data_IF_745269154610
#
_entry.id   IF_745269154610
#
_cell.length_a   1.000
_cell.length_b   1.000
_cell.length_c   1.000
_cell.angle_alpha   90.00
_cell.angle_beta   90.00
_cell.angle_gamma   90.00
#
_symmetry.space_group_name_H-M   'P 1'
#
loop_
_entity.id
_entity.type
_entity.pdbx_description
1 polymer ?
#
# COMPACT_ATOMS: atom_id res chain seq x y z
N UNK A 1 14.81 12.02 6.73
CA UNK A 1 14.16 11.96 5.64
C UNK A 1 14.61 11.04 4.33
N UNK A 2 15.57 10.32 4.83
CA UNK A 2 16.03 8.77 4.12
C UNK A 2 15.46 7.89 4.75
N UNK A 3 15.06 7.58 5.30
CA UNK A 3 13.83 5.90 5.90
C UNK A 3 12.60 6.51 5.11
N UNK A 4 11.97 7.00 5.09
CA UNK A 4 10.58 7.60 4.32
C UNK A 4 10.67 7.71 3.13
N UNK A 5 12.00 7.59 2.36
CA UNK A 5 12.21 7.39 1.10
C UNK A 5 12.61 6.33 0.55
N UNK A 6 13.53 5.53 1.04
CA UNK A 6 13.39 4.05 1.44
C UNK A 6 11.95 3.33 1.28
N UNK A 7 11.25 3.56 2.23
CA UNK A 7 9.66 3.31 2.66
C UNK A 7 8.97 3.36 1.39
N UNK A 8 9.31 4.48 0.52
CA UNK A 8 8.49 4.58 -1.17
C UNK A 8 8.77 3.50 -2.02
N UNK A 9 9.94 3.13 -1.80
CA UNK A 9 10.27 2.23 -2.66
C UNK A 9 9.79 0.69 -2.41
N UNK A 10 10.00 0.73 -1.08
CA UNK A 10 10.05 -0.91 -0.13
C UNK A 10 8.47 -1.53 -0.22
N UNK A 11 7.93 -0.60 0.65
CA UNK A 11 6.07 -1.20 0.38
C UNK A 11 5.64 -1.23 -0.82
N UNK A 12 5.93 -0.95 -1.87
CA UNK A 12 5.17 -1.23 -3.12
C UNK A 12 6.05 -2.75 -3.62
N UNK A 13 7.25 -2.63 -3.47
CA UNK A 13 8.24 -3.82 -3.09
C UNK A 13 7.80 -4.70 -2.92
N UNK A 14 7.27 -4.92 -1.40
CA UNK A 14 6.35 -5.94 -0.42
C UNK A 14 4.77 -6.52 -1.41
N UNK A 15 4.01 -5.37 -1.77
CA UNK A 15 2.74 -5.44 -2.27
C UNK A 15 3.03 -6.73 -3.73
N UNK A 16 4.10 -6.41 -4.68
CA UNK A 16 4.13 -6.24 -5.48
C UNK A 16 5.17 -8.55 -5.09
N UNK A 17 5.88 -8.09 -4.23
CA UNK A 17 6.09 -9.86 -3.35
C UNK A 17 5.25 -10.11 -3.03
N UNK A 18 3.52 -9.64 -2.32
CA UNK A 18 2.71 -10.65 -1.81
C UNK A 18 2.34 -11.10 -2.97
N UNK A 19 1.97 -10.20 -4.24
CA UNK A 19 1.42 -10.43 -5.60
C UNK A 19 2.46 -12.45 -6.29
N UNK A 20 3.39 -11.64 -6.16
CA UNK A 20 4.16 -13.16 -6.83
C UNK A 20 4.07 -14.18 -5.92
N UNK A 21 4.25 -14.24 -4.71
CA UNK A 21 3.90 -15.38 -3.57
C UNK A 21 2.75 -15.75 -3.85
N UNK A 22 1.55 -14.79 -3.97
CA UNK A 22 0.11 -15.54 -4.17
C UNK A 22 0.32 -16.51 -5.63
N UNK A 23 0.61 -15.41 -6.85
CA UNK A 23 0.32 -15.94 -8.33
C UNK A 23 1.25 -17.70 -7.90
N UNK A 24 2.63 -18.18 -7.01
CA UNK A 24 3.49 -19.03 -7.29
C UNK A 24 2.57 -20.02 -6.53
N UNK A 25 1.78 -19.35 -4.96
CA UNK A 25 1.11 -20.53 -4.28
C UNK A 25 -0.24 -21.20 -5.02
N UNK A 26 -0.96 -20.59 -6.25
CA UNK A 26 -1.50 -20.81 -6.80
C UNK A 26 -1.27 -21.91 -8.09
N UNK A 27 -0.36 -21.73 -8.12
CA UNK A 27 0.37 -23.19 -10.14
C UNK A 27 -0.60 -24.18 -9.44
N UNK A 28 0.04 -24.67 -8.57
CA UNK A 28 -0.63 -25.93 -7.87
C UNK A 28 -2.28 -26.24 -7.96
N UNK A 29 -3.18 -25.16 -8.18
CA UNK A 29 -4.80 -25.46 -7.68
C UNK A 29 -4.91 -24.96 -6.52
N UNK A 30 -4.21 -24.92 -5.24
CA UNK A 30 -4.81 -25.19 -4.23
C UNK A 30 -4.19 -24.28 -3.16
N UNK A 31 -4.82 -22.66 -3.54
CA UNK A 31 -4.35 -21.83 -2.25
C UNK A 31 -5.40 -21.52 -1.20
N UNK A 32 -4.73 -21.82 0.07
CA UNK A 32 -5.56 -21.48 1.22
C UNK A 32 -4.46 -21.74 2.46
N UNK A 33 -5.01 -22.13 3.81
CA UNK A 33 -3.79 -22.45 4.86
C UNK A 33 -2.61 -22.92 4.20
N UNK A 34 -1.62 -22.72 4.60
CA UNK A 34 -0.38 -22.97 4.42
C UNK A 34 0.95 -22.02 4.13
N UNK A 35 2.29 -22.54 3.81
CA UNK A 35 3.40 -21.57 3.75
C UNK A 35 3.21 -20.35 2.98
N UNK A 36 2.70 -20.60 1.67
CA UNK A 36 2.88 -19.71 0.59
C UNK A 36 1.29 -18.84 0.84
N UNK A 37 0.44 -19.16 1.78
CA UNK A 37 -0.76 -18.32 2.13
C UNK A 37 0.23 -17.33 2.93
N UNK A 38 0.68 -17.87 4.38
CA UNK A 38 1.63 -17.03 5.31
C UNK A 38 2.63 -15.91 4.85
N UNK A 39 3.28 -16.38 3.73
CA UNK A 39 4.26 -15.70 3.37
C UNK A 39 3.70 -14.22 2.76
N UNK A 40 2.88 -14.81 2.03
CA UNK A 40 2.18 -13.59 1.24
C UNK A 40 1.74 -12.61 2.21
N UNK A 41 0.75 -12.99 3.69
CA UNK A 41 0.58 -11.93 4.08
C UNK A 41 1.25 -11.29 4.98
N UNK A 42 2.07 -12.22 5.42
CA UNK A 42 3.64 -11.28 6.30
C UNK A 42 4.15 -10.12 5.35
N UNK A 43 4.07 -10.47 4.15
CA UNK A 43 4.94 -9.53 2.91
C UNK A 43 4.08 -8.41 3.15
N UNK A 44 3.12 -8.99 2.86
CA UNK A 44 2.24 -7.70 2.76
C UNK A 44 1.56 -6.93 3.56
N UNK A 45 1.74 -7.59 4.82
CA UNK A 45 1.79 -6.79 6.23
C UNK A 45 2.93 -5.90 6.58
N UNK A 46 4.48 -6.61 6.21
CA UNK A 46 5.41 -5.63 5.94
C UNK A 46 5.44 -4.37 5.29
N UNK A 47 4.74 -4.52 4.02
CA UNK A 47 4.36 -3.72 3.23
C UNK A 47 3.41 -2.13 3.59
N UNK A 48 2.62 -2.94 4.84
CA UNK A 48 1.72 -1.77 5.55
C UNK A 48 2.46 -1.17 6.23
N UNK A 49 3.26 -1.71 6.95
CA UNK A 49 4.22 -1.07 8.21
C UNK A 49 5.04 -0.12 7.47
N UNK A 50 5.09 -0.47 6.57
CA UNK A 50 6.93 0.49 5.56
C UNK A 50 5.73 1.43 4.87
N UNK A 51 4.29 1.52 4.74
CA UNK A 51 3.79 2.21 3.96
C UNK A 51 3.48 3.70 4.73
N UNK A 52 3.49 3.28 6.23
CA UNK A 52 2.89 4.08 7.38
C UNK A 52 4.27 5.87 7.21
N UNK A 53 5.53 4.86 7.76
CA UNK A 53 6.17 6.30 7.38
C UNK A 53 6.41 6.94 5.82
N UNK A 54 6.01 6.07 4.77
CA UNK A 54 6.02 6.54 3.36
C UNK A 54 5.19 7.69 3.24
N UNK A 55 4.10 7.36 3.85
CA UNK A 55 2.73 8.54 3.87
C UNK A 55 2.87 9.41 4.39
N UNK A 56 3.69 9.22 5.45
CA UNK A 56 4.43 10.76 6.56
C UNK A 56 5.36 11.45 5.61
N UNK A 57 5.90 10.49 4.76
CA UNK A 57 7.17 11.19 4.16
C UNK A 57 6.31 12.42 2.81
N UNK A 58 4.97 11.27 1.95
CA UNK A 58 4.29 12.36 1.68
C UNK A 58 4.13 13.75 2.16
N UNK A 59 3.26 13.44 3.26
CA UNK A 59 2.57 14.99 3.53
C UNK A 59 3.67 16.04 4.29
N UNK A 60 4.85 15.56 4.32
CA UNK A 60 5.73 16.08 4.54
C UNK A 60 6.22 17.51 3.13
N UNK A 61 6.06 16.87 2.00
CA UNK A 61 6.24 17.44 0.62
C UNK A 61 4.98 18.47 0.57
N UNK A 62 3.83 18.33 1.06
CA UNK A 62 2.75 18.99 1.22
C UNK A 62 2.74 20.73 2.60
N UNK A 63 2.99 21.69 1.48
CA UNK A 63 2.55 22.75 2.44
C UNK A 63 1.09 23.36 2.07
N UNK A 64 -0.15 22.16 1.36
CA UNK A 64 -1.87 22.88 0.85
C UNK A 64 -2.46 22.28 2.36
N UNK A 65 -3.59 23.37 2.53
CA UNK A 65 -4.74 22.90 3.32
C UNK A 65 -5.14 21.23 2.67
N UNK A 66 -5.34 20.29 3.65
CA UNK A 66 -6.01 19.41 3.56
C UNK A 66 -4.86 17.79 3.44
N UNK A 67 -3.55 18.81 3.33
CA UNK A 67 -2.81 17.51 3.66
C UNK A 67 -3.32 16.77 4.75
N UNK A 68 -3.29 17.19 5.93
CA UNK A 68 -3.35 16.22 7.08
C UNK A 68 -5.16 15.00 7.24
N UNK A 69 -5.93 16.20 6.69
CA UNK A 69 -7.21 14.93 6.52
C UNK A 69 -6.78 13.82 5.69
N UNK A 70 -6.10 14.10 4.43
CA UNK A 70 -5.98 12.92 3.57
C UNK A 70 -4.65 12.22 3.86
N UNK A 71 -4.04 12.47 4.63
CA UNK A 71 -2.80 12.01 5.29
C UNK A 71 -3.77 10.84 6.23
N UNK A 72 -4.53 11.28 7.24
CA UNK A 72 -5.44 10.97 8.28
C UNK A 72 -6.39 8.99 7.27
N UNK A 73 -7.19 10.03 6.45
CA UNK A 73 -7.68 8.91 5.33
C UNK A 73 -6.85 8.10 5.22
N UNK A 74 -5.87 8.11 4.33
CA UNK A 74 -4.96 6.61 4.25
C UNK A 74 -4.59 6.41 5.23
N UNK A 75 -3.91 6.88 6.40
CA UNK A 75 -3.66 6.06 7.75
C UNK A 75 -4.50 5.15 8.19
N UNK A 76 -5.96 5.53 7.88
CA UNK A 76 -6.96 4.45 8.17
C UNK A 76 -7.03 3.59 7.69
N UNK A 77 -6.68 3.81 6.42
CA UNK A 77 -6.72 2.74 5.37
C UNK A 77 -5.77 1.59 5.50
N UNK A 78 -4.52 2.58 5.92
CA UNK A 78 -3.39 0.94 6.38
C UNK A 78 -3.82 0.71 7.55
N UNK A 79 -3.97 1.28 8.65
CA UNK A 79 -4.46 0.84 9.90
C UNK A 79 -5.75 -0.54 10.20
N UNK A 80 -6.87 -0.19 9.20
CA UNK A 80 -7.93 -1.23 8.49
C UNK A 80 -7.18 -2.51 7.45
N UNK A 81 -6.51 -2.02 7.03
CA UNK A 81 -6.43 -3.03 5.82
C UNK A 81 -5.01 -3.76 7.34
N UNK A 82 -4.32 -3.32 7.95
CA UNK A 82 -3.39 -4.41 8.78
C UNK A 82 -4.49 -5.36 9.60
N UNK A 83 -5.46 -4.46 9.91
CA UNK A 83 -6.12 -5.86 10.62
C UNK A 83 -7.34 -6.63 10.31
N UNK A 84 -7.69 -5.98 8.88
CA UNK A 84 -7.63 -7.56 8.00
C UNK A 84 -6.52 -8.77 7.74
N UNK A 85 -5.33 -7.91 7.10
CA UNK A 85 -4.37 -9.04 7.31
C UNK A 85 -4.06 -10.11 8.31
N UNK A 86 -4.26 -9.40 9.46
CA UNK A 86 -4.15 -10.09 10.68
C UNK A 86 -4.77 -11.02 10.48
N UNK A 87 -6.40 -10.88 10.80
CA UNK A 87 -7.40 -12.11 10.27
C UNK A 87 -7.19 -12.73 9.39
N UNK A 88 -6.48 -12.66 8.72
CA UNK A 88 -6.20 -13.42 7.42
C UNK A 88 -5.11 -14.74 7.36
N UNK A 89 -4.18 -13.81 8.27
CA UNK A 89 -3.25 -14.75 8.77
C UNK A 89 -3.45 -15.49 10.15
N UNK A 90 -4.06 -15.25 10.97
CA UNK A 90 -4.76 -15.57 12.11
C UNK A 90 -5.77 -16.91 11.58
N UNK A 91 -6.74 -16.71 10.60
CA UNK A 91 -7.45 -17.76 9.76
C UNK A 91 -6.54 -18.67 9.02
N UNK A 92 -5.26 -18.59 7.99
CA UNK A 92 -4.89 -19.21 8.05
C UNK A 92 -3.94 -19.87 8.63
N UNK A 93 -3.58 -19.86 9.90
CA UNK A 93 -2.84 -20.35 10.81
C UNK A 93 -3.98 -21.76 11.77
N UNK A 94 -4.98 -21.09 11.81
CA UNK A 94 -6.27 -21.79 12.74
C UNK A 94 -7.11 -22.82 11.95
N UNK A 95 -6.98 -22.75 10.48
CA UNK A 95 -7.65 -23.56 9.96
C UNK A 95 -6.67 -24.51 8.81
N UNK A 96 -7.41 -25.60 9.03
CA UNK A 96 -6.46 -27.42 7.99
C UNK A 96 -6.75 -27.65 7.09
N UNK A 97 -8.16 -26.16 6.11
CA UNK A 97 -8.49 -26.37 5.02
C UNK A 97 -8.94 -25.05 4.62
N UNK A 98 -9.20 -25.00 3.42
CA UNK A 98 -9.87 -23.68 3.03
C UNK A 98 -11.32 -23.31 3.68
N UNK A 99 -12.15 -24.53 3.78
CA UNK A 99 -13.63 -24.63 3.99
C UNK A 99 -13.57 -23.87 5.74
N UNK A 100 -12.70 -24.25 6.26
CA UNK A 100 -12.53 -23.65 7.73
C UNK A 100 -11.63 -21.93 8.04
N UNK A 101 -10.85 -21.78 6.82
CA UNK A 101 -10.53 -20.19 6.55
C UNK A 101 -11.50 -19.29 6.33
N UNK A 102 -12.60 -19.89 5.59
CA UNK A 102 -13.72 -19.10 5.07
C UNK A 102 -15.11 -18.92 6.40
N UNK A 103 -15.20 -20.37 7.68
CA UNK A 103 -15.51 -20.26 8.55
C UNK A 103 -15.27 -19.35 9.22
N UNK A 104 -14.17 -18.63 9.89
CA UNK A 104 -13.34 -17.99 10.82
C UNK A 104 -13.38 -16.71 10.23
N UNK A 105 -13.43 -16.45 9.02
CA UNK A 105 -13.68 -15.40 8.25
C UNK A 105 -15.05 -14.81 8.41
N UNK A 106 -15.75 -15.71 8.20
CA UNK A 106 -17.21 -15.13 8.20
C UNK A 106 -17.89 -15.12 9.58
N UNK A 107 -17.33 -15.87 10.69
CA UNK A 107 -17.29 -15.13 12.23
C UNK A 107 -16.89 -13.56 12.50
N UNK A 108 -15.80 -14.11 12.06
CA UNK A 108 -15.50 -11.97 11.92
C UNK A 108 -15.74 -11.31 11.27
N UNK A 109 -16.60 -11.67 9.70
CA UNK A 109 -17.72 -10.69 9.38
C UNK A 109 -18.71 -10.99 10.25
N UNK A 110 -19.23 -11.72 11.03
CA UNK A 110 -20.82 -11.66 11.45
C UNK A 110 -20.62 -10.36 12.68
N UNK A 111 -19.30 -9.55 13.30
CA UNK A 111 -19.40 -9.40 14.57
C UNK A 111 -19.91 -7.62 13.89
N UNK A 112 -20.73 -6.99 14.48
CA UNK A 112 -21.43 -5.90 13.91
C UNK A 112 -20.59 -4.97 13.36
N UNK A 113 -20.58 -4.63 12.47
CA UNK A 113 -19.81 -2.95 11.33
C UNK A 113 -18.83 -3.87 11.35
N UNK A 114 -18.04 -5.21 11.86
CA UNK A 114 -16.51 -5.56 10.93
C UNK A 114 -16.06 -5.94 9.62
N UNK A 115 -17.35 -6.64 9.52
CA UNK A 115 -17.22 -6.64 7.39
C UNK A 115 -17.17 -5.17 7.09
N UNK A 116 -17.98 -4.20 7.29
CA UNK A 116 -18.01 -2.79 6.78
C UNK A 116 -16.64 -1.87 6.64
N UNK A 117 -16.25 -1.88 7.97
CA UNK A 117 -14.75 -1.35 8.62
C UNK A 117 -14.07 -2.12 7.82
N UNK A 118 -13.50 -3.35 7.89
CA UNK A 118 -12.41 -4.22 7.63
C UNK A 118 -12.11 -4.37 6.38
N UNK A 119 -13.27 -4.84 5.76
CA UNK A 119 -13.11 -5.24 4.42
C UNK A 119 -14.08 -4.79 3.82
N UNK A 120 -14.71 -3.98 3.40
CA UNK A 120 -15.49 -3.28 2.24
C UNK A 120 -15.10 -1.84 2.31
N UNK A 121 -14.91 -0.96 3.48
CA UNK A 121 -14.92 0.58 3.40
C UNK A 121 -13.03 0.90 3.58
N UNK A 122 -12.94 0.57 4.89
CA UNK A 122 -11.78 0.66 5.29
C UNK A 122 -10.35 1.00 4.79
N UNK A 123 -10.16 -0.60 4.32
CA UNK A 123 -9.07 -0.30 2.87
C UNK A 123 -8.71 0.20 1.69
N UNK A 124 -9.92 0.25 0.98
CA UNK A 124 -10.46 1.27 -0.02
C UNK A 124 -9.69 2.52 0.63
N UNK A 125 -9.98 3.23 1.51
CA UNK A 125 -9.62 4.49 2.00
C UNK A 125 -8.04 4.59 2.10
N UNK A 126 -7.19 3.77 2.06
CA UNK A 126 -5.58 3.49 1.57
C UNK A 126 -5.53 4.50 0.63
N UNK A 127 -6.11 3.59 -0.47
CA UNK A 127 -5.99 4.21 -2.17
C UNK A 127 -6.64 5.45 -2.44
N UNK A 128 -7.59 5.27 -2.04
CA UNK A 128 -8.59 7.02 -2.04
C UNK A 128 -7.31 8.23 -1.40
N UNK A 129 -7.01 8.19 -0.11
CA UNK A 129 -6.51 9.10 0.36
C UNK A 129 -5.19 9.29 -0.21
N UNK A 130 -4.24 8.08 -0.66
CA UNK A 130 -3.01 8.41 -1.45
C UNK A 130 -3.56 8.85 -3.06
N UNK A 131 -4.36 8.65 -3.58
CA UNK A 131 -4.73 9.27 -4.90
C UNK A 131 -4.98 10.81 -4.53
N UNK A 132 -5.58 11.38 -3.34
CA UNK A 132 -6.03 12.63 -3.18
C UNK A 132 -4.52 13.40 -2.90
N UNK A 133 -3.39 12.52 -1.83
CA UNK A 133 -1.97 13.11 -1.86
C UNK A 133 -1.35 13.04 -3.16
N UNK A 134 -1.50 12.21 -3.96
CA UNK A 134 -0.50 12.40 -5.02
C UNK A 134 -1.23 13.30 -6.31
N UNK A 135 -2.76 13.57 -6.17
CA UNK A 135 -3.31 14.86 -6.51
C UNK A 135 -2.68 16.08 -6.78
N UNK A 136 -2.76 15.83 -5.00
CA UNK A 136 -1.85 17.42 -4.38
C UNK A 136 -0.31 17.72 -4.79
N UNK A 137 0.18 16.69 -4.56
CA UNK A 137 1.58 16.64 -5.25
C UNK A 137 1.69 16.90 -6.78
N UNK A 138 1.39 16.21 -7.22
CA UNK A 138 1.20 16.69 -9.14
C UNK A 138 0.49 18.36 -9.22
N UNK A 139 -0.38 19.04 -8.64
CA UNK A 139 -0.63 20.01 -8.80
C UNK A 139 0.52 21.43 -7.63
N UNK A 140 1.30 20.62 -6.73
CA UNK A 140 1.88 21.13 -6.22
C UNK A 140 3.30 21.13 -7.18
N UNK A 141 3.24 20.17 -8.51
CA UNK A 141 4.13 20.35 -9.37
C UNK A 141 5.75 19.64 -8.57
N UNK A 142 5.09 19.03 -7.22
CA UNK A 142 6.20 18.12 -6.34
C UNK A 142 6.74 16.24 -7.94
N UNK A 143 5.52 15.81 -8.03
CA UNK A 143 5.49 14.84 -9.02
C UNK A 143 5.15 15.63 -10.39
N UNK A 144 5.19 14.61 -11.38
CA UNK A 144 4.22 14.30 -12.66
C UNK A 144 2.73 14.39 -12.80
N UNK A 145 2.18 14.68 -13.52
CA UNK A 145 0.96 14.79 -13.78
C UNK A 145 0.31 13.31 -14.02
N UNK A 146 1.15 12.73 -14.72
CA UNK A 146 0.77 11.15 -14.72
C UNK A 146 1.00 9.87 -13.60
N UNK A 147 1.13 10.55 -12.28
CA UNK A 147 1.74 9.98 -10.98
C UNK A 147 0.39 9.58 -10.52
N UNK A 148 -0.76 10.14 -10.68
CA UNK A 148 -1.54 10.16 -9.90
C UNK A 148 -2.75 9.26 -10.87
N UNK A 149 -2.45 9.12 -12.04
CA UNK A 149 -3.37 8.25 -13.01
C UNK A 149 -2.65 6.55 -12.72
N UNK A 150 -1.08 6.59 -12.88
CA UNK A 150 -0.48 5.42 -12.33
C UNK A 150 -1.09 5.11 -11.09
N UNK A 151 -1.70 5.75 -9.69
CA UNK A 151 -1.55 5.54 -8.98
C UNK A 151 -3.44 4.76 -8.69
N UNK A 152 -4.34 5.52 -9.64
CA UNK A 152 -5.68 5.02 -9.75
C UNK A 152 -5.53 3.99 -10.53
N UNK A 153 -5.05 3.80 -11.97
CA UNK A 153 -4.81 2.25 -12.45
C UNK A 153 -4.26 1.33 -11.03
N UNK A 154 -3.01 1.33 -10.66
CA UNK A 154 -2.59 0.32 -9.43
C UNK A 154 -3.39 0.17 -8.94
N UNK A 155 -4.11 0.82 -8.28
CA UNK A 155 -5.45 0.79 -7.33
C UNK A 155 -6.34 -0.42 -7.90
N UNK A 156 -7.11 -0.10 -9.05
CA UNK A 156 -8.18 -0.44 -9.95
C UNK A 156 -7.83 -2.11 -10.23
N UNK A 157 -6.50 -2.66 -10.49
CA UNK A 157 -6.07 -3.78 -10.98
C UNK A 157 -6.51 -4.71 -10.13
N UNK A 158 -5.79 -4.57 -8.95
CA UNK A 158 -6.30 -5.83 -8.03
C UNK A 158 -8.03 -6.12 -8.07
N UNK A 159 -9.40 -4.82 -8.44
CA UNK A 159 -10.21 -5.13 -7.99
C UNK A 159 -10.67 -5.99 -9.73
N UNK A 160 -10.24 -5.99 -10.31
CA UNK A 160 -10.60 -6.95 -11.49
C UNK A 160 -9.91 -8.00 -11.28
N UNK A 161 -8.72 -8.25 -11.01
CA UNK A 161 -8.38 -9.70 -10.42
C UNK A 161 -7.16 -9.58 -9.73
N UNK A 162 -7.10 -10.04 -8.34
CA UNK A 162 -5.99 -10.08 -7.49
C UNK A 162 -4.28 -10.70 -8.38
N UNK A 163 -4.35 -11.29 -9.20
CA UNK A 163 -2.94 -11.89 -10.26
C UNK A 163 -2.79 -10.73 -10.51
N UNK A 164 -3.31 -9.65 -10.94
CA UNK A 164 -3.10 -8.09 -11.05
C UNK A 164 -1.90 -7.37 -10.07
N UNK A 165 -2.17 -7.87 -9.01
CA UNK A 165 -1.70 -7.14 -7.86
C UNK A 165 -0.21 -6.68 -7.96
N UNK A 166 0.56 -7.86 -8.83
CA UNK A 166 2.49 -7.76 -8.87
C UNK A 166 2.05 -6.22 -9.84
N UNK A 167 1.48 -6.36 -10.50
CA UNK A 167 1.19 -5.09 -11.60
C UNK A 167 0.94 -3.99 -11.30
N UNK A 168 -0.54 -4.04 -10.58
CA UNK A 168 -0.55 -3.12 -9.68
C UNK A 168 0.32 -2.31 -8.67
N UNK A 169 0.74 -3.15 -8.16
CA UNK A 169 2.20 -2.21 -6.71
C UNK A 169 3.10 -1.95 -8.04
N UNK A 170 3.59 -2.38 -9.01
CA UNK A 170 4.43 -1.69 -9.63
C UNK A 170 4.03 -0.11 -10.58
N UNK A 171 2.53 0.15 -10.83
CA UNK A 171 1.96 0.99 -11.38
C UNK A 171 2.63 2.02 -10.18
N UNK A 172 1.85 1.74 -8.77
CA UNK A 172 2.21 2.64 -8.13
C UNK A 172 3.59 2.61 -7.38
N UNK A 173 4.43 1.68 -7.29
CA UNK A 173 6.00 2.28 -7.34
C UNK A 173 6.80 3.37 -8.15
N UNK A 174 6.28 3.19 -9.63
CA UNK A 174 6.53 3.93 -10.87
C UNK A 174 6.47 5.06 -9.94
N UNK A 175 4.76 5.33 -9.80
CA UNK A 175 4.70 7.34 -9.58
C UNK A 175 5.26 7.37 -8.22
N UNK A 176 5.74 6.91 -7.42
CA UNK A 176 6.69 6.86 -6.23
C UNK A 176 7.92 7.30 -6.37
N UNK A 177 8.73 6.39 -7.26
CA UNK A 177 9.94 6.21 -7.50
C UNK A 177 10.58 7.61 -7.49
N UNK A 178 10.13 8.44 -8.46
CA UNK A 178 10.80 9.54 -8.20
C UNK A 178 10.83 10.66 -7.25
N UNK A 179 10.15 10.62 -6.28
CA UNK A 179 10.20 10.87 -4.89
C UNK A 179 11.04 9.90 -3.91
N UNK A 180 11.48 9.04 -3.73
CA UNK A 180 12.35 8.32 -2.98
C UNK A 180 13.49 8.65 -3.94
N UNK A 181 13.97 8.53 -5.04
CA UNK A 181 15.41 9.00 -5.73
C UNK A 181 15.62 10.88 -5.01
N UNK A 182 15.01 11.49 -5.00
CA UNK A 182 15.25 12.79 -4.77
C UNK A 182 15.84 13.88 -6.12
N UNK A 183 15.03 14.91 -5.94
CA UNK A 183 15.84 16.07 -7.12
C UNK A 183 16.61 16.74 -6.92
N UNK A 184 18.25 16.70 -7.67
CA UNK A 184 19.22 17.28 -7.38
C UNK A 184 19.90 18.57 -7.36
N UNK A 185 18.51 18.82 -6.67
CA UNK A 185 18.39 20.66 -6.91
C UNK A 185 18.62 20.99 -5.37
N UNK A 186 19.33 20.45 -4.42
CA UNK A 186 19.73 21.04 -2.91
C UNK A 186 21.71 21.02 -2.82
N UNK A 187 21.78 20.03 -3.84
CA UNK A 187 23.56 20.48 -3.61
C UNK A 187 23.55 21.19 -4.58
N UNK A 188 22.92 21.49 -5.89
CA UNK A 188 23.85 22.74 -6.71
C UNK A 188 23.36 23.95 -5.96
N UNK A 189 22.68 23.98 -5.37
CA UNK A 189 22.26 25.43 -4.45
C UNK A 189 23.15 25.96 -3.28
N UNK A 190 23.94 24.87 -2.57
CA UNK A 190 24.73 24.86 -1.90
C UNK A 190 25.84 25.48 -2.26
N UNK A 191 26.13 24.86 -3.38
CA UNK A 191 27.72 24.43 -4.27
C UNK A 191 28.10 25.98 -4.76
N UNK A 192 26.45 26.62 -4.90
CA UNK A 192 26.60 27.93 -6.01
C UNK A 192 26.60 28.74 -4.76
N UNK A 193 25.94 28.87 -3.60
CA UNK A 193 26.25 29.93 -2.78
C UNK A 193 27.62 29.68 -1.91
N UNK A 194 28.48 28.66 -1.88
CA UNK A 194 29.55 28.32 -0.92
C UNK A 194 30.95 28.91 -2.08
N UNK A 195 30.55 29.38 -3.33
CA UNK A 195 31.35 30.58 -4.66
C UNK A 195 31.25 31.20 -4.56
N UNK A 196 30.66 32.29 -3.89
CA UNK A 196 30.36 33.66 -4.19
C UNK A 196 31.22 34.21 -2.46
#
# INVERSE_FOLDING_TARGET
>A
MTFSRACLIAAPLCFAGYGVVRLVGRMDGQYGPGLDWQVAHLVNLVGLALFVPAVLGLRRELATRGRTFWTVVTSVGVGTSVVQFAIDVAAGLLATDKAGMRAISAEVSAIPGARVVFYVVGPPLLYVGLLALAIMLARAKVVAWWCPTLILAGSMLPVVSLDLIPVGALCVLAALAPLAVGRPTSRRREAAAAGT
#
